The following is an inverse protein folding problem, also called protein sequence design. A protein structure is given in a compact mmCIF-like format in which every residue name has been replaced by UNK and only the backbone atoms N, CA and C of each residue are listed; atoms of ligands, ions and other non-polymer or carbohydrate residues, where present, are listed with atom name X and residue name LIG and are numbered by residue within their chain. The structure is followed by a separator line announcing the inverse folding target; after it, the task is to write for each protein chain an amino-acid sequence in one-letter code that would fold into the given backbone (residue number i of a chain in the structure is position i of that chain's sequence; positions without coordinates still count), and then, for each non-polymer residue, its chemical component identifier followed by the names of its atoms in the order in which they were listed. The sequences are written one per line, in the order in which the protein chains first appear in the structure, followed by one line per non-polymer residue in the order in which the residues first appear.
data_IF_223297867351
#
_entry.id   IF_223297867351
#
_cell.length_a   1.000
_cell.length_b   1.000
_cell.length_c   1.000
_cell.angle_alpha   90.00
_cell.angle_beta   90.00
_cell.angle_gamma   90.00
#
_symmetry.space_group_name_H-M   'P 1'
#
loop_
_entity.id
_entity.type
_entity.pdbx_description
1 polymer ?
#
# COMPACT_ATOMS: atom_id res chain seq x y z
N UNK A 1 0.70 -2.53 23.91
CA UNK A 1 1.51 -2.91 25.06
C UNK A 1 2.68 -4.21 24.29
N UNK A 2 2.26 -4.88 23.60
CA UNK A 2 3.19 -5.55 22.49
C UNK A 2 4.49 -4.63 22.30
N UNK A 3 4.53 -3.84 21.38
CA UNK A 3 5.24 -2.60 20.59
C UNK A 3 6.03 -2.65 21.72
N UNK A 4 5.79 -1.53 22.68
CA UNK A 4 6.50 -1.43 23.64
C UNK A 4 7.65 -2.80 24.32
N UNK A 5 7.48 -3.66 24.22
CA UNK A 5 7.98 -4.61 24.83
C UNK A 5 9.25 -5.14 23.88
N UNK A 6 8.29 -5.12 22.78
CA UNK A 6 9.79 -5.28 21.25
C UNK A 6 10.60 -3.69 21.33
N UNK A 7 10.09 -2.99 21.68
CA UNK A 7 11.22 -1.85 21.76
C UNK A 7 11.95 -2.28 22.18
N UNK A 8 11.91 -2.22 23.62
CA UNK A 8 12.78 -2.87 25.12
C UNK A 8 13.56 -3.76 24.49
N UNK A 9 13.05 -5.11 23.83
CA UNK A 9 14.31 -6.42 23.63
C UNK A 9 14.89 -5.81 22.16
N UNK A 10 14.62 -4.69 21.53
CA UNK A 10 15.28 -4.28 20.58
C UNK A 10 16.29 -3.14 20.64
N UNK A 11 16.47 -2.66 21.72
CA UNK A 11 17.19 -1.47 22.06
C UNK A 11 18.48 -2.39 23.14
N UNK A 12 18.00 -3.30 23.11
CA UNK A 12 19.37 -4.01 23.99
C UNK A 12 19.71 -5.33 23.68
N UNK A 13 21.06 -5.42 23.52
CA UNK A 13 21.76 -6.45 23.17
C UNK A 13 21.90 -7.76 23.53
N UNK A 14 21.43 -8.21 24.18
CA UNK A 14 21.23 -8.89 25.24
C UNK A 14 19.95 -9.81 26.00
N UNK A 15 19.74 -10.57 26.82
CA UNK A 15 19.05 -10.85 27.80
C UNK A 15 18.58 -9.34 28.62
N UNK A 16 17.21 -9.50 28.52
CA UNK A 16 17.15 -7.94 29.79
C UNK A 16 15.68 -8.71 30.66
N UNK A 17 16.10 -8.22 31.53
CA UNK A 17 15.33 -8.68 33.25
C UNK A 17 13.77 -8.68 32.91
N UNK A 18 12.67 -9.59 33.04
CA UNK A 18 11.88 -9.13 33.58
C UNK A 18 11.01 -8.18 34.70
N UNK A 19 12.28 -7.67 35.67
CA UNK A 19 12.32 -6.72 36.82
C UNK A 19 11.91 -5.14 35.79
N UNK A 20 13.69 -5.73 35.08
CA UNK A 20 13.34 -3.99 33.89
C UNK A 20 12.22 -3.86 33.02
N UNK A 21 11.84 -5.00 32.43
CA UNK A 21 10.37 -4.66 31.76
C UNK A 21 9.74 -4.29 32.07
N UNK A 22 9.72 -4.70 33.70
CA UNK A 22 8.01 -4.46 34.79
C UNK A 22 8.02 -2.79 35.45
N UNK A 23 9.54 -2.52 35.45
CA UNK A 23 9.66 -1.18 36.03
C UNK A 23 9.71 0.12 34.93
N UNK A 24 10.35 -0.39 33.28
CA UNK A 24 9.48 0.60 32.59
C UNK A 24 8.35 0.63 31.79
N UNK A 25 7.85 -0.39 31.87
CA UNK A 25 6.20 -0.46 31.61
C UNK A 25 5.04 -0.09 32.73
N UNK A 26 5.56 -0.42 33.88
CA UNK A 26 4.64 -0.02 34.93
C UNK A 26 3.59 -1.14 34.95
N UNK A 27 4.11 -2.32 34.55
CA UNK A 27 2.97 -3.62 34.67
C UNK A 27 3.64 -4.72 35.34
N UNK A 28 3.14 -5.65 35.58
CA UNK A 28 3.08 -6.92 36.86
C UNK A 28 4.41 -7.80 35.79
N UNK A 29 5.28 -8.38 36.38
CA UNK A 29 5.91 -9.42 35.70
C UNK A 29 4.91 -11.00 35.28
N UNK A 30 4.14 -11.34 35.99
CA UNK A 30 2.99 -11.86 35.04
C UNK A 30 2.87 -11.85 33.90
N UNK A 31 2.13 -9.62 33.32
CA UNK A 31 1.63 -9.68 32.57
C UNK A 31 2.89 -9.68 31.46
N UNK A 32 3.76 -9.19 31.75
CA UNK A 32 4.93 -9.37 30.60
C UNK A 32 5.41 -11.08 30.48
N UNK A 33 5.34 -12.18 30.80
CA UNK A 33 5.37 -13.30 30.87
C UNK A 33 3.95 -13.75 29.79
N UNK A 34 3.08 -12.76 30.03
CA UNK A 34 1.97 -13.10 29.12
C UNK A 34 1.64 -12.52 28.08
N UNK A 35 2.41 -11.30 27.80
CA UNK A 35 2.47 -10.85 26.71
C UNK A 35 3.98 -11.46 25.63
N UNK A 36 4.95 -11.91 26.34
CA UNK A 36 6.17 -12.59 25.72
C UNK A 36 4.91 -14.02 24.97
N UNK A 37 4.59 -14.82 25.69
CA UNK A 37 3.84 -15.67 24.98
C UNK A 37 3.40 -16.00 24.01
N UNK A 38 2.40 -14.65 23.95
CA UNK A 38 1.40 -14.25 22.68
C UNK A 38 2.31 -14.06 21.61
N UNK A 39 3.52 -12.71 22.29
CA UNK A 39 4.41 -12.38 20.79
C UNK A 39 5.09 -13.72 20.30
N UNK A 40 5.91 -14.67 21.46
CA UNK A 40 5.89 -16.31 20.71
C UNK A 40 5.04 -16.90 19.94
N UNK A 41 3.87 -17.09 20.42
CA UNK A 41 2.51 -17.29 19.62
C UNK A 41 2.30 -16.31 18.37
N UNK A 42 2.62 -15.67 18.18
CA UNK A 42 2.63 -14.44 16.87
C UNK A 42 3.88 -14.77 16.23
N UNK A 43 4.85 -15.63 16.57
CA UNK A 43 6.05 -16.22 15.52
C UNK A 43 7.37 -15.37 16.10
N UNK A 44 7.64 -14.86 16.90
CA UNK A 44 8.73 -13.66 17.16
C UNK A 44 9.15 -14.92 18.40
N UNK A 45 10.70 -15.10 17.63
CA UNK A 45 11.70 -15.95 18.17
C UNK A 45 12.42 -15.27 19.66
N UNK A 46 11.36 -15.38 20.70
CA UNK A 46 12.10 -14.75 21.61
C UNK A 46 12.43 -16.06 23.03
N UNK A 47 13.75 -16.21 23.55
CA UNK A 47 13.91 -17.07 24.03
C UNK A 47 13.56 -16.24 25.86
N UNK A 48 13.24 -17.26 26.58
CA UNK A 48 13.13 -17.29 27.98
C UNK A 48 13.94 -18.05 28.90
N UNK A 49 15.13 -17.00 29.89
CA UNK A 49 16.02 -17.72 30.37
C UNK A 49 15.65 -17.23 32.35
N UNK A 50 16.39 -17.74 33.16
CA UNK A 50 15.84 -17.34 34.62
C UNK A 50 16.60 -16.07 34.90
N UNK A 51 16.83 -15.44 33.79
CA UNK A 51 17.91 -13.77 34.17
C UNK A 51 17.13 -12.90 33.34
N UNK A 52 15.79 -13.59 32.24
CA UNK A 52 14.96 -13.10 31.81
C UNK A 52 14.90 -13.15 30.45
N UNK A 53 14.14 -11.88 29.47
CA UNK A 53 13.99 -12.36 27.91
C UNK A 53 15.19 -11.44 26.53
N UNK A 54 15.23 -12.52 25.83
CA UNK A 54 16.14 -12.05 24.91
C UNK A 54 15.28 -12.37 23.26
N UNK A 55 15.27 -11.16 22.78
CA UNK A 55 14.70 -11.30 21.63
C UNK A 55 15.64 -11.72 20.06
N UNK A 56 15.69 -12.68 19.75
CA UNK A 56 16.24 -13.31 18.64
C UNK A 56 16.06 -12.94 17.19
N UNK A 57 14.78 -13.49 16.81
CA UNK A 57 13.95 -12.72 15.83
C UNK A 57 12.97 -12.20 15.50
N UNK A 58 12.53 -11.23 14.79
CA UNK A 58 10.78 -10.95 13.96
C UNK A 58 10.07 -11.57 13.30
N UNK A 59 8.98 -11.85 13.07
CA UNK A 59 8.29 -12.90 12.04
C UNK A 59 9.13 -11.69 10.69
N UNK A 60 8.30 -11.71 9.40
CA UNK A 60 8.07 -10.46 8.54
C UNK A 60 6.34 -10.51 8.38
N UNK A 61 6.26 -9.72 9.41
CA UNK A 61 4.61 -9.87 9.61
C UNK A 61 4.13 -8.35 9.97
N UNK A 62 2.97 -7.96 9.26
CA UNK A 62 2.41 -6.54 9.35
C UNK A 62 1.79 -5.98 10.60
N UNK A 63 2.00 -6.66 11.91
CA UNK A 63 1.14 -6.82 12.84
C UNK A 63 0.74 -5.10 13.56
N UNK A 64 -0.30 -4.45 13.80
CA UNK A 64 -0.61 -3.49 14.74
C UNK A 64 0.57 -2.63 15.32
N UNK A 65 0.73 -3.85 16.05
CA UNK A 65 2.33 -3.43 17.57
C UNK A 65 3.74 -3.24 16.83
N UNK A 66 3.91 -3.39 15.45
CA UNK A 66 4.89 -2.98 14.71
C UNK A 66 4.95 -1.79 14.32
N UNK A 67 3.68 -1.01 14.08
CA UNK A 67 3.86 0.48 13.68
C UNK A 67 3.58 1.64 15.03
N UNK A 68 4.62 1.49 15.60
CA UNK A 68 4.31 2.68 16.83
C UNK A 68 3.38 3.86 16.70
N UNK A 69 2.85 4.20 17.50
CA UNK A 69 2.01 6.02 17.20
C UNK A 69 0.67 5.51 16.04
N UNK A 70 0.75 4.16 15.58
CA UNK A 70 -0.41 4.03 14.75
C UNK A 70 -1.44 2.60 15.20
N UNK A 71 -0.90 1.93 15.94
CA UNK A 71 -1.56 0.61 16.54
C UNK A 71 -2.38 0.57 16.77
N UNK A 72 -3.61 1.46 17.10
CA UNK A 72 -5.10 2.11 17.19
C UNK A 72 -5.64 2.01 16.18
N UNK A 73 -5.04 2.56 15.08
CA UNK A 73 -5.63 3.06 13.72
C UNK A 73 -5.54 1.75 12.47
N UNK A 74 -4.49 0.49 12.85
CA UNK A 74 -4.89 -0.45 12.19
C UNK A 74 -5.01 -1.68 12.52
N UNK A 75 -6.02 -2.47 11.59
CA UNK A 75 -6.72 -3.32 11.73
C UNK A 75 -6.03 -4.38 10.83
N UNK A 76 -5.20 -5.34 11.13
CA UNK A 76 -5.03 -6.95 10.79
C UNK A 76 -5.49 -7.72 10.81
N UNK A 77 -5.73 -8.54 10.16
CA UNK A 77 -6.63 -9.74 9.58
C UNK A 77 -5.24 -10.85 9.29
N UNK A 78 -5.25 -12.17 9.56
CA UNK A 78 -4.70 -13.04 8.57
C UNK A 78 -5.59 -13.26 7.29
N UNK A 79 -6.61 -13.51 7.40
CA UNK A 79 -7.21 -13.46 6.15
C UNK A 79 -8.75 -13.09 5.78
N UNK A 80 -8.89 -12.44 4.92
CA UNK A 80 -10.43 -11.49 4.50
C UNK A 80 -10.86 -11.59 2.96
N UNK A 81 -12.24 -12.01 3.03
CA UNK A 81 -12.68 -11.31 1.61
C UNK A 81 -11.83 -10.24 0.91
N UNK A 82 -11.71 -9.11 1.61
CA UNK A 82 -11.19 -8.22 0.58
C UNK A 82 -10.86 -6.74 1.69
N UNK A 83 -9.99 -6.48 1.54
CA UNK A 83 -9.57 -5.35 3.09
C UNK A 83 -10.30 -4.08 2.35
N UNK A 84 -10.49 -3.49 1.22
CA UNK A 84 -11.64 -2.49 0.80
C UNK A 84 -12.91 -2.94 1.21
N UNK A 85 -13.68 -3.81 1.39
CA UNK A 85 -14.78 -4.14 1.91
C UNK A 85 -14.65 -4.28 3.03
N UNK A 86 -13.78 -4.65 4.20
CA UNK A 86 -13.96 -4.31 5.75
C UNK A 86 -13.57 -2.43 5.79
N UNK A 87 -12.57 -2.23 4.95
CA UNK A 87 -12.24 -0.79 5.25
C UNK A 87 -13.72 0.50 4.94
N UNK A 88 -14.51 0.10 3.68
CA UNK A 88 -16.03 0.28 3.47
C UNK A 88 -16.67 -0.04 4.82
N UNK A 89 -16.56 -0.55 5.33
CA UNK A 89 -17.76 -0.81 6.85
C UNK A 89 -17.15 -0.36 7.87
N UNK A 90 -15.83 0.02 8.00
CA UNK A 90 -15.20 0.70 8.96
C UNK A 90 -15.32 2.55 8.65
N UNK A 91 -15.27 2.78 7.62
CA UNK A 91 -15.75 3.77 6.80
C UNK A 91 -16.70 4.48 7.30
N UNK A 92 -17.78 3.72 6.91
CA UNK A 92 -19.59 3.92 7.00
C UNK A 92 -19.67 3.55 8.60
N UNK A 93 -18.61 2.99 9.60
CA UNK A 93 -19.03 3.51 10.89
C UNK A 93 -18.57 4.45 11.77
N UNK A 94 -17.69 5.40 10.74
CA UNK A 94 -16.95 6.93 11.50
C UNK A 94 -15.88 6.34 11.56
N UNK A 95 -14.72 5.13 11.22
CA UNK A 95 -13.48 5.34 11.63
C UNK A 95 -13.05 6.41 11.70
N UNK A 96 -11.70 6.55 12.10
CA UNK A 96 -10.64 7.43 12.07
C UNK A 96 -9.84 7.47 10.86
N UNK A 97 -9.89 9.30 10.30
CA UNK A 97 -9.04 9.18 8.80
C UNK A 97 -7.57 8.75 9.42
N UNK A 98 -7.10 7.98 7.96
CA UNK A 98 -5.64 7.27 7.94
C UNK A 98 -6.19 5.87 8.78
N UNK A 99 -7.30 5.27 9.13
CA UNK A 99 -7.45 4.09 9.44
C UNK A 99 -6.88 3.14 8.37
N UNK A 100 -5.79 1.93 8.41
CA UNK A 100 -5.29 1.00 7.42
C UNK A 100 -6.15 -0.28 8.03
N UNK A 101 -6.49 -0.97 7.30
CA UNK A 101 -7.02 -2.28 6.87
C UNK A 101 -5.60 -3.12 6.61
N UNK A 102 -5.46 -4.14 6.74
CA UNK A 102 -4.67 -4.52 6.31
C UNK A 102 -4.50 -6.46 6.41
N UNK A 103 -4.85 -7.26 5.32
CA UNK A 103 -4.57 -8.64 5.38
C UNK A 103 -3.31 -9.44 4.79
N UNK A 104 -3.22 -10.98 5.64
CA UNK A 104 -1.93 -11.58 4.89
C UNK A 104 -2.36 -12.25 3.56
N UNK A 105 -3.70 -12.56 3.42
CA UNK A 105 -4.95 -13.03 2.55
C UNK A 105 -5.79 -12.49 2.22
N UNK A 106 -6.24 -12.35 1.15
CA UNK A 106 -7.35 -11.89 0.35
C UNK A 106 -7.91 -13.31 -0.61
N UNK A 107 -9.25 -13.72 -0.48
CA UNK A 107 -9.93 -14.49 -1.00
C UNK A 107 -10.19 -14.12 -2.44
N UNK A 108 -10.84 -12.86 -2.42
CA UNK A 108 -11.63 -12.26 -3.30
C UNK A 108 -10.75 -10.90 -3.39
N UNK A 109 -9.50 -10.76 -3.57
CA UNK A 109 -8.63 -9.36 -3.98
C UNK A 109 -9.05 -8.61 -4.79
N UNK A 110 -9.56 -7.41 -5.14
CA UNK A 110 -10.35 -6.54 -5.81
C UNK A 110 -9.14 -5.83 -6.49
N UNK A 111 -9.10 -5.94 -8.19
CA UNK A 111 -8.89 -4.80 -9.05
C UNK A 111 -10.22 -3.81 -9.20
N UNK A 112 -9.72 -3.25 -10.50
CA UNK A 112 -10.78 -2.52 -11.51
C UNK A 112 -11.59 -3.37 -11.97
N UNK A 113 -12.36 -2.87 -12.99
CA UNK A 113 -13.38 -3.25 -13.71
C UNK A 113 -13.39 -5.36 -13.18
N UNK A 114 -13.74 -5.02 -11.83
CA UNK A 114 -14.40 -6.66 -11.42
C UNK A 114 -13.32 -7.44 -11.56
N UNK A 115 -11.54 -7.22 -11.77
CA UNK A 115 -10.73 -7.84 -11.92
C UNK A 115 -10.32 -8.44 -10.62
N UNK A 116 -9.55 -10.03 -10.29
CA UNK A 116 -9.37 -10.44 -9.24
C UNK A 116 -7.81 -9.57 -8.91
N UNK A 117 -7.20 -9.02 -7.97
CA UNK A 117 -6.09 -9.10 -7.73
C UNK A 117 -5.73 -10.05 -6.66
N UNK A 118 -4.31 -10.75 -7.31
CA UNK A 118 -4.36 -12.33 -6.51
C UNK A 118 -3.54 -11.51 -5.38
N UNK A 119 -3.76 -12.65 -4.65
CA UNK A 119 -3.52 -12.30 -2.98
C UNK A 119 -2.98 -12.97 -2.04
N UNK A 120 -2.09 -13.98 -2.50
CA UNK A 120 -0.74 -14.95 -1.82
C UNK A 120 0.01 -14.60 -0.54
N UNK A 121 -0.17 -15.58 0.77
CA UNK A 121 0.83 -14.83 1.73
C UNK A 121 2.48 -14.68 0.73
N UNK A 122 3.01 -13.16 1.46
CA UNK A 122 4.10 -12.77 1.19
C UNK A 122 3.96 -11.43 0.62
N UNK A 123 2.56 -11.23 -0.33
CA UNK A 123 2.23 -9.63 -0.73
C UNK A 123 2.31 -9.02 0.44
N UNK A 124 1.92 -7.61 0.38
CA UNK A 124 1.27 -6.94 1.03
C UNK A 124 0.31 -6.17 0.58
N UNK A 125 -1.24 -6.26 1.05
CA UNK A 125 -2.34 -6.02 1.08
C UNK A 125 -3.23 -5.09 1.82
N UNK A 126 -3.66 -4.00 1.51
CA UNK A 126 -3.98 -3.04 2.51
C UNK A 126 -4.91 -2.20 1.62
N UNK A 127 -5.97 -1.41 2.89
CA UNK A 127 -6.28 -0.31 2.31
C UNK A 127 -6.54 0.51 3.92
N UNK A 128 -6.06 1.76 2.93
CA UNK A 128 -6.56 3.50 3.80
C UNK A 128 -7.08 3.63 3.66
N UNK A 129 -8.46 4.15 5.16
CA UNK A 129 -9.52 4.89 4.81
C UNK A 129 -9.24 6.37 4.86
N UNK A 130 -9.41 7.22 3.90
CA UNK A 130 -9.44 8.91 4.28
C UNK A 130 -10.55 9.85 4.15
N UNK A 131 -10.46 10.58 4.74
CA UNK A 131 -11.78 11.75 4.81
C UNK A 131 -10.98 13.30 4.58
N UNK A 132 -10.88 13.19 3.26
CA UNK A 132 -10.14 15.08 2.90
C UNK A 132 -11.49 15.22 3.19
N UNK A 133 -11.17 16.73 2.96
CA UNK A 133 -12.02 17.89 2.65
C UNK A 133 -12.13 18.32 1.28
N UNK A 134 -12.21 17.54 0.38
CA UNK A 134 -12.11 18.04 -0.97
C UNK A 134 -13.51 17.80 -1.74
N UNK A 135 -13.73 18.32 -2.88
CA UNK A 135 -14.80 18.03 -3.45
C UNK A 135 -14.61 16.72 -4.55
N UNK A 136 -15.33 15.90 -4.98
CA UNK A 136 -15.30 14.19 -5.53
C UNK A 136 -14.95 14.57 -7.08
N UNK A 137 -14.44 15.65 -7.41
CA UNK A 137 -13.86 15.86 -8.64
C UNK A 137 -12.15 15.46 -8.62
N UNK A 138 -12.03 15.84 -7.56
CA UNK A 138 -10.59 16.16 -6.83
C UNK A 138 -10.23 14.86 -6.35
N UNK A 139 -11.14 13.77 -6.16
CA UNK A 139 -11.13 12.21 -5.52
C UNK A 139 -10.12 11.40 -6.14
N UNK A 140 -10.00 11.80 -7.73
CA UNK A 140 -8.67 10.86 -8.72
C UNK A 140 -7.07 11.28 -8.08
N UNK A 141 -6.92 12.53 -7.28
CA UNK A 141 -5.63 12.93 -7.23
C UNK A 141 -4.77 11.95 -6.00
N UNK A 142 -6.13 12.11 -4.83
CA UNK A 142 -5.74 11.00 -4.14
C UNK A 142 -4.83 9.45 -4.58
N UNK A 143 -5.35 9.09 -5.83
CA UNK A 143 -5.12 7.59 -6.12
C UNK A 143 -3.61 8.07 -6.79
N UNK A 144 -3.46 8.84 -7.73
CA UNK A 144 -1.99 9.40 -8.25
C UNK A 144 -0.97 9.57 -7.31
N UNK A 145 -1.29 10.56 -5.93
CA UNK A 145 -0.87 10.69 -4.40
C UNK A 145 0.32 9.49 -4.45
N UNK A 146 -1.19 8.71 -3.84
CA UNK A 146 -0.36 7.34 -3.60
C UNK A 146 0.30 6.13 -4.35
N UNK A 147 0.12 6.28 -6.19
CA UNK A 147 0.58 5.72 -6.47
C UNK A 147 2.49 6.53 -6.82
N UNK A 148 1.99 7.68 -6.29
CA UNK A 148 3.80 8.55 -6.50
C UNK A 148 4.60 8.29 -5.32
N UNK A 149 3.46 7.96 -4.11
CA UNK A 149 4.20 8.02 -2.78
C UNK A 149 4.91 6.63 -2.72
N UNK A 150 4.32 5.54 -3.58
CA UNK A 150 5.03 4.07 -3.83
C UNK A 150 5.87 4.11 -4.55
N UNK A 151 5.96 4.84 -5.61
CA UNK A 151 7.03 4.78 -6.49
C UNK A 151 7.96 4.97 -6.27
N UNK A 152 7.68 6.63 -5.39
CA UNK A 152 9.41 7.95 -4.38
C UNK A 152 9.30 6.27 -3.86
N UNK A 153 8.70 5.56 -2.77
CA UNK A 153 9.17 5.08 -1.54
C UNK A 153 10.01 3.74 -2.19
N UNK A 154 9.95 2.81 -3.36
CA UNK A 154 10.35 2.26 -4.04
C UNK A 154 11.95 2.61 -4.12
N UNK A 155 11.63 3.48 -5.02
CA UNK A 155 12.99 4.51 -5.40
C UNK A 155 13.84 4.43 -4.07
N UNK A 156 13.47 4.91 -3.14
CA UNK A 156 14.55 5.54 -2.47
C UNK A 156 14.78 4.30 -1.11
N UNK A 157 14.04 3.17 -1.24
CA UNK A 157 14.41 2.45 -0.37
C UNK A 157 15.26 1.30 -1.03
N UNK A 158 15.39 1.58 -2.02
CA UNK A 158 15.70 -0.24 -2.80
C UNK A 158 16.54 0.57 -4.15
N UNK A 159 16.70 1.54 -4.39
CA UNK A 159 17.20 2.01 -5.65
C UNK A 159 16.87 1.77 -7.47
N UNK A 160 15.87 0.99 -6.93
CA UNK A 160 15.18 0.84 -8.09
C UNK A 160 14.22 1.25 -8.87
N UNK A 161 14.36 1.89 -10.66
CA UNK A 161 13.57 2.14 -11.43
C UNK A 161 11.82 2.07 -11.16
N UNK A 162 11.32 2.33 -10.32
CA UNK A 162 9.63 1.76 -9.98
C UNK A 162 9.28 3.37 -10.97
N UNK A 163 8.28 2.64 -11.75
CA UNK A 163 7.44 3.93 -12.94
C UNK A 163 6.03 3.55 -12.64
N UNK A 164 5.57 4.95 -12.75
CA UNK A 164 3.62 4.79 -12.80
C UNK A 164 3.39 4.71 -13.89
N UNK A 165 2.24 3.35 -13.84
CA UNK A 165 1.38 3.31 -15.20
C UNK A 165 0.15 4.07 -15.17
N UNK A 166 -0.44 4.44 -16.29
CA UNK A 166 -1.72 4.95 -16.01
C UNK A 166 -2.69 3.79 -16.41
N UNK A 167 -4.22 4.23 -15.15
CA UNK A 167 -3.74 5.11 -13.92
C UNK A 167 -3.63 4.86 -12.90
N UNK A 168 -2.95 3.46 -12.75
CA UNK A 168 -3.26 3.06 -11.27
C UNK A 168 -2.37 1.86 -10.72
N UNK A 169 -1.55 1.88 -11.77
CA UNK A 169 -0.16 0.55 -11.60
C UNK A 169 1.33 0.94 -11.26
N UNK A 170 2.39 0.00 -10.45
CA UNK A 170 3.68 0.68 -10.52
C UNK A 170 4.02 -0.67 -11.67
N UNK A 171 5.46 0.05 -12.20
CA UNK A 171 5.82 -1.26 -12.67
C UNK A 171 7.53 -0.99 -12.83
N UNK A 172 8.30 -2.37 -12.49
CA UNK A 172 9.50 -2.56 -12.90
C UNK A 172 10.09 -3.34 -13.65
N UNK A 173 11.12 -2.35 -14.81
CA UNK A 173 11.58 -3.08 -15.52
C UNK A 173 10.08 -3.98 -16.40
N UNK A 174 9.64 -3.26 -16.79
CA UNK A 174 8.25 -3.27 -17.44
C UNK A 174 7.19 -4.34 -17.21
N UNK A 175 7.49 -5.27 -15.82
CA UNK A 175 6.46 -6.32 -14.80
C UNK A 175 5.95 -5.08 -13.94
N UNK A 176 4.45 -5.45 -14.18
CA UNK A 176 3.97 -4.98 -12.71
C UNK A 176 4.31 -5.65 -11.41
N UNK A 177 4.26 -4.30 -10.21
CA UNK A 177 4.48 -4.99 -9.09
C UNK A 177 3.46 -4.77 -8.31
N UNK A 178 2.73 -3.34 -8.29
CA UNK A 178 1.68 -3.54 -7.62
C UNK A 178 0.55 -2.70 -8.66
N UNK A 179 -0.83 -2.49 -7.85
CA UNK A 179 -2.06 -1.80 -8.70
C UNK A 179 -2.43 -1.49 -7.38
N UNK A 180 -3.21 -0.78 -7.84
CA UNK A 180 -4.52 0.76 -6.57
C UNK A 180 -5.45 0.42 -6.94
N UNK A 181 -6.55 0.78 -6.13
CA UNK A 181 -8.02 0.76 -6.73
C UNK A 181 -8.67 1.69 -5.23
N UNK A 182 -8.90 2.75 -6.18
CA UNK A 182 -9.66 3.57 -4.76
C UNK A 182 -11.16 3.95 -5.23
N UNK A 183 -12.04 3.74 -4.28
CA UNK A 183 -13.41 3.93 -4.06
C UNK A 183 -13.58 5.27 -2.67
N UNK A 184 -14.98 5.94 -3.21
CA UNK A 184 -15.10 6.97 -2.14
C UNK A 184 -16.59 6.74 -2.17
N UNK A 185 -17.33 7.51 -1.21
CA UNK A 185 -18.82 7.92 -0.87
C UNK A 185 -18.87 9.60 -0.74
N UNK A 186 -19.69 10.08 -1.48
CA UNK A 186 -19.90 11.19 -1.35
C UNK A 186 -20.90 11.92 -1.02
N UNK A 187 -21.11 13.02 -0.61
CA UNK A 187 -22.72 13.51 -0.49
C UNK A 187 -22.85 14.93 -0.77
N UNK A 188 -23.50 15.17 -1.73
CA UNK A 188 -23.97 17.00 -2.69
C UNK A 188 -22.25 17.16 -3.27
N UNK A 189 -21.34 17.73 -3.08
CA UNK A 189 -20.34 18.11 -3.57
C UNK A 189 -19.01 17.91 -2.86
N UNK A 190 -19.35 17.31 -1.57
CA UNK A 190 -18.25 16.79 -0.62
C UNK A 190 -17.76 15.57 -0.30
N UNK A 191 -16.36 15.15 -0.16
CA UNK A 191 -16.04 13.44 0.12
C UNK A 191 -16.27 13.11 1.32
N UNK A 192 -17.27 12.04 1.48
CA UNK A 192 -17.36 11.42 2.72
C UNK A 192 -16.32 10.62 3.28
N UNK A 193 -15.78 10.16 2.46
CA UNK A 193 -14.54 8.77 2.48
C UNK A 193 -14.19 8.25 1.23
N UNK A 194 -12.71 8.46 1.35
CA UNK A 194 -12.12 7.28 0.20
C UNK A 194 -11.37 6.41 0.89
N UNK A 195 -11.55 5.27 0.33
CA UNK A 195 -10.78 4.17 0.13
C UNK A 195 -9.48 3.57 -0.35
N UNK A 196 -8.56 3.66 -0.19
CA UNK A 196 -6.99 3.56 -0.95
C UNK A 196 -6.69 2.09 -0.96
N UNK A 197 -7.04 1.54 -1.59
CA UNK A 197 -6.27 -0.01 -1.39
C UNK A 197 -5.47 -0.33 -2.19
N UNK A 198 -4.38 -0.86 -1.82
CA UNK A 198 -2.81 -1.43 -2.53
C UNK A 198 -3.19 -2.91 -2.11
N UNK A 199 -2.16 -2.85 -3.47
CA UNK A 199 -1.88 -4.61 -3.71
C UNK A 199 -0.38 -4.51 -4.09
N UNK A 200 0.58 -4.96 -3.28
CA UNK A 200 2.40 -5.10 -3.34
C UNK A 200 2.50 -6.45 -3.64
N UNK A 201 3.31 -6.53 -4.82
CA UNK A 201 3.73 -8.08 -4.44
C UNK A 201 5.15 -7.72 -4.22
N UNK A 202 5.33 -8.61 -2.88
CA UNK A 202 6.46 -8.43 -2.28
C UNK A 202 7.53 -9.47 -1.80
N UNK A 203 7.04 -10.45 -1.35
CA UNK A 203 7.86 -11.60 -1.23
C UNK A 203 7.03 -12.83 -1.70
N UNK A 204 5.68 -12.78 -2.30
CA UNK A 204 4.99 -13.83 -3.02
C UNK A 204 5.61 -13.70 -4.61
N UNK A 205 4.87 -15.21 -5.21
CA UNK A 205 5.68 -15.25 -6.66
C UNK A 205 3.80 -15.00 -7.50
N UNK A 206 3.58 -14.07 -8.20
CA UNK A 206 2.53 -14.14 -8.85
C UNK A 206 2.35 -14.40 -10.23
N UNK A 207 3.75 -15.02 -10.74
CA UNK A 207 4.22 -15.03 -11.91
C UNK A 207 3.15 -16.52 -12.51
N UNK A 208 2.98 -17.42 -11.77
CA UNK A 208 2.36 -18.64 -12.16
C UNK A 208 1.12 -18.05 -12.87
N UNK A 209 0.58 -17.10 -12.56
CA UNK A 209 -0.90 -16.85 -12.30
C UNK A 209 -1.59 -15.95 -13.53
N UNK A 210 0.03 -14.72 -13.29
CA UNK A 210 -0.04 -13.47 -13.59
C UNK A 210 1.34 -13.47 -14.78
N UNK A 211 1.68 -13.40 -16.12
CA UNK A 211 3.17 -13.38 -16.25
C UNK A 211 4.41 -12.48 -16.63
N UNK A 212 2.84 -10.90 -16.52
CA UNK A 212 3.13 -9.60 -16.83
C UNK A 212 3.78 -9.00 -15.56
N UNK A 213 3.55 -9.99 -14.27
CA UNK A 213 3.72 -9.70 -13.14
C UNK A 213 5.05 -9.98 -12.69
N UNK A 214 5.58 -9.23 -11.18
CA UNK A 214 6.61 -10.06 -10.88
C UNK A 214 6.62 -9.54 -9.25
N UNK A 215 7.41 -9.74 -8.14
CA UNK A 215 7.35 -9.44 -6.86
C UNK A 215 8.96 -8.56 -6.31
N UNK A 216 9.12 -7.76 -5.82
CA UNK A 216 9.86 -7.24 -5.42
C UNK A 216 11.25 -8.30 -4.73
N UNK A 217 10.81 -9.18 -4.11
CA UNK A 217 12.19 -10.55 -3.78
C UNK A 217 12.41 -10.84 -5.13
N UNK A 218 11.77 -10.85 -6.18
CA UNK A 218 12.26 -11.50 -7.52
C UNK A 218 13.13 -10.70 -8.21
N UNK A 219 13.05 -8.98 -7.99
CA UNK A 219 13.81 -8.31 -8.72
C UNK A 219 15.30 -8.00 -7.74
N UNK A 220 14.77 -7.89 -6.52
CA UNK A 220 16.02 -7.35 -5.55
C UNK A 220 17.00 -8.79 -5.26
N UNK A 221 16.71 -10.01 -5.54
CA UNK A 221 16.92 -11.98 -5.43
C UNK A 221 17.25 -11.93 -3.73
N UNK A 222 16.46 -11.13 -2.69
CA UNK A 222 15.97 -11.36 -1.62
C UNK A 222 14.90 -10.92 -0.78
N UNK A 223 14.73 -11.52 0.06
CA UNK A 223 13.54 -11.25 1.33
C UNK A 223 13.63 -9.40 1.32
N UNK A 224 12.01 -8.91 1.21
CA UNK A 224 12.10 -7.56 1.64
C UNK A 224 11.19 -7.68 2.94
N UNK A 225 11.56 -6.71 3.82
CA UNK A 225 11.13 -6.37 5.34
C UNK A 225 9.29 -5.51 5.01
N UNK A 226 8.53 -6.26 4.45
CA UNK A 226 6.89 -6.03 4.57
C UNK A 226 6.69 -4.58 5.68
N UNK A 227 6.72 -4.66 6.42
CA UNK A 227 6.81 -3.33 7.26
C UNK A 227 7.58 -2.51 7.46
N UNK A 228 8.63 -2.32 7.11
CA UNK A 228 9.82 -1.45 6.63
C UNK A 228 9.02 -0.52 5.67
N UNK A 229 8.74 -1.59 4.34
CA UNK A 229 8.38 -0.81 3.27
C UNK A 229 6.73 -0.36 3.46
N UNK A 230 5.94 -0.74 4.33
CA UNK A 230 4.14 -0.10 4.90
C UNK A 230 4.88 0.70 5.79
N UNK A 231 5.52 0.85 6.64
CA UNK A 231 5.67 1.79 7.68
C UNK A 231 5.90 3.36 6.80
N UNK A 232 7.42 3.25 5.83
CA UNK A 232 7.79 4.20 4.86
C UNK A 232 6.84 4.83 3.74
N UNK A 233 5.91 4.28 3.32
CA UNK A 233 4.83 4.46 2.66
C UNK A 233 3.73 4.97 3.58
N UNK A 234 3.69 5.19 4.70
CA UNK A 234 2.82 5.43 5.36
C UNK A 234 3.36 6.27 5.74
N UNK A 235 4.26 6.34 6.68
CA UNK A 235 4.58 7.59 6.50
C UNK A 235 4.69 9.32 5.43
N UNK A 236 5.06 8.88 4.19
CA UNK A 236 5.53 9.89 3.36
C UNK A 236 4.01 10.55 3.12
N UNK A 237 2.52 8.79 2.87
CA UNK A 237 1.83 9.15 2.35
C UNK A 237 0.31 9.81 3.40
N UNK A 238 0.66 9.73 4.83
CA UNK A 238 0.23 11.09 5.58
C UNK A 238 0.85 12.06 5.59
N UNK A 239 1.87 12.60 5.25
CA UNK A 239 2.54 13.54 4.99
C UNK A 239 1.94 14.53 3.82
N UNK A 240 2.23 13.87 2.98
CA UNK A 240 1.29 14.38 1.64
C UNK A 240 -0.33 14.67 1.64
N UNK A 241 -0.78 13.80 2.29
CA UNK A 241 -2.41 13.81 2.57
C UNK A 241 -2.58 15.37 3.31
N UNK A 242 -1.69 15.62 4.63
CA UNK A 242 -1.79 16.39 5.66
C UNK A 242 -1.69 18.03 4.89
N UNK A 243 -0.40 17.84 4.22
CA UNK A 243 -0.20 18.89 3.69
C UNK A 243 -1.16 20.06 2.89
N UNK A 244 -2.34 18.74 2.38
CA UNK A 244 -3.28 19.27 1.47
C UNK A 244 -2.88 19.96 0.32
N UNK A 245 -1.36 19.91 -0.24
CA UNK A 245 -1.31 20.03 -1.31
C UNK A 245 -0.92 19.26 -2.95
N UNK A 246 -2.60 18.91 -3.03
CA UNK A 246 -2.61 17.92 -4.38
C UNK A 246 -2.59 18.78 -5.68
N UNK A 247 -2.23 19.92 -5.39
CA UNK A 247 -1.91 20.65 -6.68
C UNK A 247 -0.26 20.27 -7.72
N UNK A 248 0.80 19.76 -6.93
CA UNK A 248 1.96 19.50 -7.15
C UNK A 248 1.92 17.53 -7.58
N UNK A 249 0.72 17.04 -7.42
CA UNK A 249 0.88 15.69 -7.20
C UNK A 249 0.81 15.19 -8.96
N UNK A 250 -0.16 15.67 -9.56
CA UNK A 250 0.00 15.44 -11.37
C UNK A 250 1.10 15.79 -11.77
N UNK A 251 1.81 16.63 -11.76
CA UNK A 251 2.80 17.26 -12.27
C UNK A 251 4.59 16.40 -12.21
N UNK A 252 4.12 16.16 -10.52
CA UNK A 252 5.33 15.37 -10.20
C UNK A 252 5.13 13.98 -10.76
N UNK A 253 3.58 13.49 -10.72
CA UNK A 253 3.10 12.04 -11.04
C UNK A 253 3.99 12.01 -12.40
N UNK A 254 3.97 12.91 -13.61
CA UNK A 254 4.52 12.77 -15.05
C UNK A 254 5.41 12.61 -15.04
N UNK A 255 6.41 13.14 -13.88
CA UNK A 255 8.27 12.92 -13.97
C UNK A 255 8.45 11.61 -13.94
N UNK A 256 7.50 10.45 -13.22
CA UNK A 256 7.76 8.50 -13.06
C UNK A 256 6.64 8.01 -14.17
N UNK A 257 6.47 8.83 -15.10
CA UNK A 257 5.25 8.07 -15.86
C UNK A 257 5.49 7.32 -17.07
N UNK A 258 5.36 6.02 -17.06
CA UNK A 258 5.58 5.40 -18.54
C UNK A 258 4.77 5.20 -19.04
N UNK A 259 3.36 5.55 -19.04
CA UNK A 259 2.35 5.83 -20.38
C UNK A 259 2.97 6.84 -20.96
N UNK A 260 3.05 7.78 -20.82
CA UNK A 260 3.34 9.46 -21.23
C UNK A 260 4.22 9.17 -22.38
N UNK A 261 4.46 9.95 -23.47
CA UNK A 261 5.07 10.11 -24.63
C UNK A 261 5.31 8.51 -25.60
N UNK A 262 4.06 7.81 -25.17
CA UNK A 262 4.01 6.46 -25.79
C UNK A 262 2.79 5.90 -26.78
N UNK A 263 2.34 5.11 -27.64
CA UNK A 263 1.57 4.75 -28.05
C UNK A 263 0.72 3.74 -27.51
N UNK A 264 -0.43 4.05 -27.26
CA UNK A 264 -1.57 3.53 -25.97
C UNK A 264 -2.97 2.89 -26.91
N UNK A 265 -3.19 1.45 -26.51
CA UNK A 265 -4.92 1.31 -26.66
C UNK A 265 -5.44 1.51 -25.47
N UNK A 266 -6.47 2.20 -24.99
CA UNK A 266 -7.00 2.30 -24.05
C UNK A 266 -8.67 1.67 -24.24
N UNK A 267 -8.66 0.66 -23.41
CA UNK A 267 -10.04 -0.32 -23.40
C UNK A 267 -10.80 0.24 -22.27
N UNK A 268 -12.28 0.45 -22.94
CA UNK A 268 -13.19 1.22 -21.65
C UNK A 268 -14.17 -0.07 -21.94
N UNK A 269 -15.24 -0.21 -21.36
CA UNK A 269 -16.41 -1.27 -20.95
C UNK A 269 -17.17 -0.64 -22.38
N UNK A 270 -17.37 0.80 -23.30
CA UNK A 270 -18.00 0.98 -24.10
C UNK A 270 -17.28 1.41 -25.44
N UNK A 271 -15.87 1.31 -25.13
CA UNK A 271 -15.12 1.66 -26.63
C UNK A 271 -13.63 1.32 -26.24
N UNK A 272 -12.85 1.39 -27.32
CA UNK A 272 -11.14 1.36 -28.01
C UNK A 272 -11.05 2.58 -28.25
N UNK A 273 -9.74 3.00 -27.86
CA UNK A 273 -8.98 4.22 -28.72
C UNK A 273 -7.86 4.04 -28.22
N UNK A 274 -7.02 4.52 -29.66
CA UNK A 274 -5.43 4.31 -29.65
C UNK A 274 -4.97 5.61 -30.12
N UNK A 275 -3.49 5.99 -29.38
CA UNK A 275 -3.29 7.05 -29.90
C UNK A 275 -1.85 7.37 -29.14
N UNK A 276 -1.57 8.39 -29.25
CA UNK A 276 -0.17 8.68 -28.43
C UNK A 276 -0.19 9.59 -26.98
N UNK A 277 -0.24 8.85 -26.10
CA UNK A 277 -0.16 9.63 -24.91
C UNK A 277 0.15 10.69 -24.81
N UNK A 278 -0.15 11.93 -24.56
CA UNK A 278 0.63 12.94 -24.76
C UNK A 278 0.75 14.10 -23.35
N UNK A 279 -0.35 14.07 -22.66
CA UNK A 279 -0.70 14.63 -21.28
C UNK A 279 -1.86 13.68 -20.08
N UNK A 280 -1.33 14.31 -19.06
CA UNK A 280 -2.34 13.74 -18.02
C UNK A 280 -2.86 15.21 -17.09
N UNK A 281 -3.93 15.19 -17.72
CA UNK A 281 -5.05 16.54 -17.19
C UNK A 281 -4.68 16.81 -15.60
N UNK A 282 -5.23 18.17 -15.05
CA UNK A 282 -5.17 18.31 -13.19
C UNK A 282 -6.03 17.57 -12.82
N UNK A 283 -7.15 16.96 -13.54
CA UNK A 283 -7.94 15.80 -12.82
C UNK A 283 -7.52 14.51 -12.98
N UNK A 284 -6.43 14.18 -13.45
CA UNK A 284 -5.77 12.35 -13.91
C UNK A 284 -6.31 12.13 -15.00
N UNK A 285 -7.53 12.51 -15.83
CA UNK A 285 -7.50 12.42 -17.42
C UNK A 285 -6.17 11.78 -18.75
N UNK A 286 -5.98 11.61 -19.05
CA UNK A 286 -5.24 10.99 -20.20
C UNK A 286 -5.58 11.97 -20.90
N UNK A 287 -4.56 12.63 -22.25
CA UNK A 287 -5.14 13.14 -23.06
C UNK A 287 -4.40 12.13 -24.10
N UNK A 288 -4.92 11.65 -25.18
CA UNK A 288 -4.98 10.58 -26.31
C UNK A 288 -4.60 11.44 -27.32
N UNK A 289 -3.79 11.92 -27.85
CA UNK A 289 -3.71 12.33 -29.76
C UNK A 289 -3.54 11.31 -30.62
N UNK A 290 -4.74 11.55 -31.37
CA UNK A 290 -5.39 10.07 -32.47
C UNK A 290 -4.59 10.57 -33.77
N UNK A 291 -4.78 9.35 -34.44
CA UNK A 291 -4.06 9.45 -35.59
C UNK A 291 -4.42 10.60 -36.99
N UNK A 292 -5.50 11.08 -36.40
CA UNK A 292 -6.00 12.47 -37.24
C UNK A 292 -5.98 13.71 -36.55
N UNK A 293 -5.03 13.84 -36.01
CA UNK A 293 -4.35 14.86 -34.70
C UNK A 293 -5.31 15.40 -34.03
N UNK A 294 -6.24 15.05 -33.75
CA UNK A 294 -7.25 15.20 -32.52
C UNK A 294 -6.91 14.93 -31.28
N UNK A 295 -7.50 15.44 -30.16
CA UNK A 295 -7.19 15.37 -28.57
C UNK A 295 -8.32 14.37 -28.14
N UNK A 296 -8.13 13.53 -28.16
CA UNK A 296 -9.27 12.76 -27.15
C UNK A 296 -8.79 12.54 -25.26
N UNK A 297 -9.84 12.97 -24.62
CA UNK A 297 -9.89 12.95 -23.26
C UNK A 297 -10.39 11.46 -22.28
N UNK A 298 -9.49 11.02 -21.53
CA UNK A 298 -9.91 9.16 -21.16
C UNK A 298 -9.83 9.57 -19.70
N UNK A 299 -11.16 9.40 -19.49
CA UNK A 299 -11.21 9.22 -17.77
C UNK A 299 -10.69 8.17 -17.04
N UNK A 300 -11.12 6.96 -17.46
CA UNK A 300 -11.22 5.74 -17.23
C UNK A 300 -10.80 4.90 -18.60
N UNK A 301 -10.58 3.42 -17.97
CA UNK A 301 -9.93 2.66 -18.67
C UNK A 301 -8.65 2.01 -18.73
N UNK A 302 -8.58 0.79 -19.29
CA UNK A 302 -7.45 0.12 -19.34
C UNK A 302 -6.12 0.22 -20.36
N UNK A 303 -5.18 0.54 -19.54
CA UNK A 303 -4.01 1.13 -20.87
C UNK A 303 -3.23 0.01 -21.01
N UNK A 304 -2.92 0.02 -22.27
CA UNK A 304 -2.13 -1.15 -23.19
C UNK A 304 -1.08 -0.13 -23.67
N UNK A 305 0.04 -0.63 -23.83
CA UNK A 305 0.93 -0.10 -24.56
C UNK A 305 1.02 -0.61 -26.28
N UNK A 306 1.09 -0.02 -26.76
CA UNK A 306 1.21 -0.43 -28.43
C UNK A 306 3.03 -1.19 -28.72
N UNK A 307 3.06 -2.04 -28.93
CA UNK A 307 4.74 -2.19 -29.28
C UNK A 307 4.76 -1.50 -31.28
N UNK A 308 5.50 -0.87 -31.36
CA UNK A 308 5.63 -0.31 -32.72
C UNK A 308 6.56 -1.71 -33.46
N UNK A 309 5.27 -1.66 -34.69
CA UNK A 309 5.62 -2.95 -35.57
C UNK A 309 6.58 -2.24 -36.34
#
# INVERSE_FOLDING_TARGET
MKGRILTILRSENGIVSGEKISSELGISRVSIWKHIHKLQESGYNIISTPKGYRLISSPDAVFPWEFPGRESKIHYFPEVTSTMDIARNLARKNCPHFTVVIAERQKKGRGRLNRIWLSAKGGLYFTIVLRPQISPVLSSRVNFAASLVLARTLRTMFGIDALVKWPNDILINGQKVSGLLSEMEAEADMVIFINIGLGINVNNDPTPKETMACSLKKIMGRKISRKKLLSRFLDEFENLINDNTFDNVIPEWKKYSITLNQRVKIVTTFDESAGLAVDVDENGALILQLDDGSLKKIIFGDCFQQEEG
#
